data_IF_308927600408
#
_entry.id   IF_308927600408
#
_cell.length_a   1.000
_cell.length_b   1.000
_cell.length_c   1.000
_cell.angle_alpha   90.00
_cell.angle_beta   90.00
_cell.angle_gamma   90.00
#
_symmetry.space_group_name_H-M   'P 1'
#
loop_
_entity.id
_entity.type
_entity.pdbx_description
1 polymer ?
#
# COMPACT_ATOMS: atom_id res chain seq x y z
N UNK A 1 -6.05 12.98 2.81
CA UNK A 1 -7.17 12.47 1.59
C UNK A 1 -7.28 11.29 1.85
N UNK A 2 -8.56 10.57 1.81
CA UNK A 2 -9.23 9.27 1.53
C UNK A 2 -8.86 8.50 0.64
N UNK A 3 -8.59 7.50 1.05
CA UNK A 3 -8.27 6.41 -0.03
C UNK A 3 -9.38 5.32 -0.20
N UNK A 4 -9.41 4.64 -1.36
CA UNK A 4 -10.30 3.54 -1.64
C UNK A 4 -9.20 2.75 -1.58
N UNK A 5 -9.15 1.56 -0.09
CA UNK A 5 -8.11 0.63 0.32
C UNK A 5 -8.39 -0.27 -0.92
N UNK A 6 -9.61 -0.73 -1.49
CA UNK A 6 -10.17 -1.63 -2.05
C UNK A 6 -10.31 -3.42 -1.16
N UNK A 7 -10.48 -3.19 0.56
CA UNK A 7 -10.33 -3.78 1.51
C UNK A 7 -9.11 -4.06 1.25
N UNK A 8 -8.08 -3.32 1.41
CA UNK A 8 -6.86 -3.54 1.83
C UNK A 8 -6.44 -2.60 2.67
N UNK A 9 -6.14 -3.15 4.25
CA UNK A 9 -5.53 -2.51 5.36
C UNK A 9 -3.82 -2.43 5.64
N UNK A 10 -3.36 -1.88 5.52
CA UNK A 10 -2.14 -0.78 6.32
C UNK A 10 -1.63 -2.02 7.71
N UNK A 11 -0.50 -2.88 7.85
CA UNK A 11 -0.41 -3.10 9.20
C UNK A 11 0.59 -2.90 9.17
N UNK A 12 1.30 -3.03 10.69
CA UNK A 12 3.05 -2.60 11.02
C UNK A 12 3.18 -3.80 11.85
N UNK A 13 3.97 -4.96 11.92
CA UNK A 13 4.64 -5.76 12.49
C UNK A 13 6.04 -5.57 13.11
N UNK A 14 5.99 -5.63 14.40
CA UNK A 14 7.63 -4.99 14.52
C UNK A 14 8.73 -5.79 14.57
N UNK A 15 8.37 -6.79 14.22
CA UNK A 15 9.66 -7.83 13.59
C UNK A 15 9.34 -8.11 12.20
N UNK A 16 8.66 -8.17 11.78
CA UNK A 16 8.45 -8.47 10.38
C UNK A 16 8.28 -6.81 9.19
N UNK A 17 7.79 -5.86 10.26
CA UNK A 17 7.87 -4.59 9.19
C UNK A 17 6.36 -4.18 8.43
N UNK A 18 6.30 -3.45 7.91
CA UNK A 18 5.49 -3.09 7.26
C UNK A 18 4.59 -4.23 6.45
N UNK A 19 3.17 -4.21 6.54
CA UNK A 19 2.43 -5.20 5.89
C UNK A 19 1.10 -4.86 5.11
N UNK A 20 0.53 -5.23 4.51
CA UNK A 20 -0.33 -4.62 3.61
C UNK A 20 -1.57 -6.34 3.63
N UNK A 21 -2.76 -5.82 4.53
CA UNK A 21 -3.57 -6.86 4.48
C UNK A 21 -4.95 -7.32 3.38
N UNK A 22 -4.82 -7.89 2.35
CA UNK A 22 -5.63 -8.04 1.13
C UNK A 22 -6.78 -8.88 1.50
N UNK A 23 -8.16 -8.54 2.04
CA UNK A 23 -9.00 -9.34 2.61
C UNK A 23 -8.63 -10.83 3.73
N UNK A 24 -8.05 -9.53 4.55
CA UNK A 24 -7.34 -9.92 5.91
C UNK A 24 -6.16 -11.51 5.68
N UNK A 25 -5.53 -11.29 4.61
CA UNK A 25 -4.05 -11.97 4.29
C UNK A 25 -3.29 -11.49 4.08
N UNK A 26 -1.62 -11.70 4.55
CA UNK A 26 -0.77 -10.83 3.96
C UNK A 26 -0.69 -11.05 2.58
N UNK A 27 -0.23 -9.66 1.84
CA UNK A 27 0.28 -9.48 0.72
C UNK A 27 1.62 -9.81 0.65
N UNK A 28 1.98 -10.88 -0.22
CA UNK A 28 3.90 -11.21 -0.09
C UNK A 28 4.50 -10.72 -0.68
N UNK A 29 3.68 -9.81 -1.70
CA UNK A 29 4.77 -9.18 -2.72
C UNK A 29 5.34 -7.62 -2.15
N UNK A 30 4.82 -7.23 -1.14
CA UNK A 30 4.88 -5.79 -0.13
C UNK A 30 6.01 -5.23 -0.22
N UNK A 31 7.00 -6.40 0.34
CA UNK A 31 8.59 -6.05 0.68
C UNK A 31 9.34 -5.27 -0.43
N UNK A 32 9.67 -6.27 -1.40
CA UNK A 32 10.38 -5.86 -2.85
C UNK A 32 10.13 -4.33 -3.32
N UNK A 33 8.79 -4.13 -3.51
CA UNK A 33 8.17 -2.49 -4.03
C UNK A 33 8.66 -1.61 -2.57
N UNK A 34 8.51 -1.72 -1.63
CA UNK A 34 8.81 -0.85 -0.75
C UNK A 34 10.44 -0.18 -0.25
N UNK A 35 11.18 -1.60 -0.82
CA UNK A 35 12.44 -1.61 -0.93
C UNK A 35 13.32 -0.46 -2.18
N UNK A 36 12.62 -0.73 -3.48
CA UNK A 36 12.46 0.05 -4.79
C UNK A 36 12.02 1.35 -4.15
N UNK A 37 11.52 1.43 -3.53
CA UNK A 37 10.97 3.32 -3.44
C UNK A 37 11.65 3.67 -2.46
N UNK A 38 12.59 3.15 -1.67
CA UNK A 38 13.43 3.97 0.00
C UNK A 38 15.00 3.33 -0.68
N UNK A 39 15.16 2.58 -1.30
CA UNK A 39 16.73 2.35 -1.60
C UNK A 39 16.99 3.37 -3.60
N UNK A 40 16.00 3.06 -4.15
CA UNK A 40 15.90 4.14 -5.32
C UNK A 40 15.39 5.28 -5.54
N UNK A 41 14.62 5.04 -4.10
CA UNK A 41 13.06 6.65 -4.56
C UNK A 41 12.80 6.47 -5.52
N UNK A 42 11.96 5.11 -5.86
CA UNK A 42 11.15 5.00 -7.16
C UNK A 42 9.46 4.16 -6.70
N UNK A 43 8.77 5.44 -6.38
CA UNK A 43 7.59 4.88 -6.27
C UNK A 43 6.58 4.08 -6.90
N UNK A 44 7.47 4.41 -8.30
CA UNK A 44 6.01 3.22 -9.74
C UNK A 44 5.79 2.53 -9.21
N UNK A 45 6.83 0.72 -9.02
CA UNK A 45 6.47 -0.10 -8.61
C UNK A 45 5.53 -0.38 -7.75
N UNK A 46 5.58 0.04 -6.53
CA UNK A 46 4.85 0.22 -5.43
C UNK A 46 3.37 0.76 -5.84
N UNK A 47 2.97 2.20 -6.50
CA UNK A 47 2.12 2.58 -7.11
C UNK A 47 0.95 1.74 -7.84
N UNK A 48 1.98 1.43 -8.92
CA UNK A 48 1.22 0.52 -9.89
C UNK A 48 0.41 -1.37 -9.64
N UNK A 49 1.24 -1.47 -8.40
CA UNK A 49 1.20 -2.90 -7.76
C UNK A 49 -0.24 -2.45 -6.84
N UNK A 50 -0.34 -1.20 -5.93
CA UNK A 50 -1.48 -1.31 -5.53
C UNK A 50 -2.36 -0.39 -6.41
N UNK A 51 -2.59 -0.07 -7.43
CA UNK A 51 -3.20 0.10 -8.21
C UNK A 51 -3.76 -1.60 -8.76
N UNK A 52 -2.87 -2.46 -8.93
CA UNK A 52 -3.57 -3.48 -9.03
C UNK A 52 -4.16 -4.45 -8.26
N UNK A 53 -4.13 -4.12 -7.03
CA UNK A 53 -5.03 -4.44 -5.71
C UNK A 53 -6.57 -3.62 -5.75
N UNK A 54 -6.78 -2.77 -6.71
CA UNK A 54 -7.92 -1.95 -7.18
C UNK A 54 -7.75 -0.76 -5.93
N UNK A 55 -6.60 -0.47 -5.29
CA UNK A 55 -6.43 0.71 -4.26
C UNK A 55 -6.50 1.83 -5.29
N UNK A 56 -6.58 3.07 -4.38
CA UNK A 56 -6.99 4.31 -5.55
C UNK A 56 -7.00 5.26 -4.92
N UNK A 57 -5.92 6.42 -4.75
CA UNK A 57 -6.32 7.83 -4.43
C UNK A 57 -7.64 8.06 -4.97
N UNK A 58 -8.46 8.34 -3.63
CA UNK A 58 -9.25 9.19 -3.90
C UNK A 58 -9.41 10.51 -4.14
N UNK A 59 -10.12 11.51 -4.58
CA UNK A 59 -10.36 12.78 -4.55
C UNK A 59 -10.13 13.45 -3.31
N UNK A 60 -9.44 14.41 -2.90
CA UNK A 60 -8.93 15.13 -1.58
C UNK A 60 -10.63 15.10 -0.45
N UNK A 61 -10.79 14.34 0.13
CA UNK A 61 -12.17 14.21 1.33
C UNK A 61 -11.67 15.52 1.79
N UNK A 62 -12.83 16.62 2.03
CA UNK A 62 -12.27 17.80 2.56
C UNK A 62 -13.18 17.80 3.71
N UNK A 63 -12.41 17.71 4.84
CA UNK A 63 -13.22 17.21 6.36
C UNK A 63 -14.12 18.48 6.43
N UNK A 64 -15.23 18.68 6.56
CA UNK A 64 -15.72 19.68 7.01
C UNK A 64 -16.34 19.30 8.70
#
# INVERSE_FOLDING_TARGET
AAMDTAGATPALDWLDGPSLLVNGQRAADLTPRILTLVEDGDPAPLRDWLRHLGVRPEKPVRLV
#
